data_IF_006603047164
#
_entry.id   IF_006603047164
#
_cell.length_a   1.000
_cell.length_b   1.000
_cell.length_c   1.000
_cell.angle_alpha   90.00
_cell.angle_beta   90.00
_cell.angle_gamma   90.00
#
_symmetry.space_group_name_H-M   'P 1'
#
loop_
_entity.id
_entity.type
_entity.pdbx_description
1 polymer ?
#
# COMPACT_ATOMS: atom_id res chain seq x y z
N UNK A 1 -7.39 -5.49 -6.60
CA UNK A 1 -6.21 -4.48 -7.21
C UNK A 1 -5.07 -5.20 -7.84
N UNK A 2 -5.01 -4.65 -9.11
CA UNK A 2 -3.92 -4.91 -10.03
C UNK A 2 -2.28 -4.67 -9.67
N UNK A 3 -1.16 -5.27 -8.75
CA UNK A 3 -0.77 -4.88 -8.37
C UNK A 3 0.73 -4.09 -9.54
N UNK A 4 0.36 -4.47 -10.82
CA UNK A 4 0.91 -4.02 -11.71
C UNK A 4 0.96 -2.86 -12.29
N UNK A 5 -0.47 -2.31 -11.90
CA UNK A 5 -0.80 -0.89 -11.93
C UNK A 5 0.12 -0.22 -10.99
N UNK A 6 0.57 -0.37 -10.02
CA UNK A 6 1.16 0.46 -8.66
C UNK A 6 2.46 0.65 -9.48
N UNK A 7 2.79 1.99 -9.53
CA UNK A 7 4.08 2.58 -10.26
C UNK A 7 4.21 4.04 -9.42
N UNK A 8 5.47 4.33 -9.10
CA UNK A 8 6.15 5.11 -8.21
C UNK A 8 5.41 6.53 -8.34
N UNK A 9 4.13 6.66 -9.74
CA UNK A 9 4.20 7.77 -10.34
C UNK A 9 2.76 7.84 -10.50
N UNK A 10 1.90 7.01 -9.73
CA UNK A 10 0.95 7.37 -10.41
C UNK A 10 -0.07 6.57 -8.87
N UNK A 11 -1.21 7.65 -8.30
CA UNK A 11 -1.82 6.96 -7.46
C UNK A 11 -3.40 6.02 -8.15
N UNK A 12 -3.79 4.83 -7.46
CA UNK A 12 -4.49 4.45 -7.92
C UNK A 12 -6.05 4.32 -6.86
N UNK A 13 -6.78 4.16 -6.91
CA UNK A 13 -8.41 4.39 -6.63
C UNK A 13 -9.34 3.54 -6.83
N UNK A 14 -10.00 2.95 -6.05
CA UNK A 14 -11.08 1.95 -5.83
C UNK A 14 -12.42 2.41 -5.05
N UNK A 15 -13.18 2.35 -6.01
CA UNK A 15 -14.79 3.10 -4.81
C UNK A 15 -15.78 1.43 -4.75
N UNK A 16 -15.61 1.27 -3.26
CA UNK A 16 -15.93 0.05 -2.91
C UNK A 16 -17.95 0.21 -2.69
N UNK A 17 -18.40 -0.92 -2.94
CA UNK A 17 -20.14 -0.90 -2.61
C UNK A 17 -20.25 -1.44 -1.47
N UNK A 18 -21.84 -1.61 -1.03
CA UNK A 18 -22.40 -2.27 0.11
C UNK A 18 -21.40 -3.53 0.72
N UNK A 19 -21.17 -4.21 -0.19
CA UNK A 19 -20.63 -5.73 0.24
C UNK A 19 -19.18 -5.88 0.13
N UNK A 20 -18.46 -4.41 -0.22
CA UNK A 20 -17.26 -4.44 -0.25
C UNK A 20 -16.26 -4.44 -1.66
N UNK A 21 -17.42 -4.62 -2.77
CA UNK A 21 -16.51 -5.26 -4.46
C UNK A 21 -16.16 -4.28 -4.55
N UNK A 22 -14.52 -4.45 -4.98
CA UNK A 22 -14.22 -2.66 -5.27
C UNK A 22 -14.07 -2.83 -6.88
N UNK A 23 -14.69 -1.48 -7.28
CA UNK A 23 -14.28 -1.01 -8.56
C UNK A 23 -13.60 0.10 -8.61
N UNK A 24 -12.66 0.21 -9.65
CA UNK A 24 -11.42 1.13 -10.00
C UNK A 24 -12.60 2.39 -10.78
N UNK A 25 -11.45 3.35 -9.87
CA UNK A 25 -11.84 4.46 -10.47
C UNK A 25 -10.68 5.06 -11.31
N UNK A 26 -11.08 5.93 -12.49
CA UNK A 26 -10.63 6.04 -13.72
C UNK A 26 -9.88 5.07 -14.64
N UNK A 27 -9.18 4.82 -15.82
CA UNK A 27 -8.93 4.33 -16.59
C UNK A 27 -7.90 3.21 -15.75
N UNK A 28 -7.05 1.82 -16.36
CA UNK A 28 -6.75 0.96 -16.45
C UNK A 28 -5.14 1.16 -17.04
N UNK A 29 -4.33 1.18 -16.44
CA UNK A 29 -2.50 1.78 -17.23
C UNK A 29 -1.95 0.50 -16.91
N UNK A 30 -1.63 -0.27 -17.82
CA UNK A 30 -0.97 -1.34 -17.52
C UNK A 30 0.77 -1.11 -17.85
N UNK A 31 1.75 -1.39 -16.83
CA UNK A 31 3.20 -1.17 -16.82
C UNK A 31 3.80 -2.51 -17.45
N UNK A 32 4.28 -2.61 -18.60
CA UNK A 32 4.62 -3.69 -19.37
C UNK A 32 5.23 -4.53 -18.81
N UNK A 33 6.31 -3.88 -17.69
CA UNK A 33 7.74 -4.78 -16.86
C UNK A 33 7.54 -5.41 -15.85
N UNK A 34 6.21 -5.27 -14.99
CA UNK A 34 5.78 -6.28 -14.07
C UNK A 34 4.92 -8.00 -14.07
N UNK A 35 6.00 -8.44 -13.49
CA UNK A 35 5.12 -9.75 -12.76
C UNK A 35 3.96 -9.68 -12.63
N UNK A 36 2.67 -9.67 -12.86
CA UNK A 36 1.58 -9.54 -12.50
C UNK A 36 0.73 -11.11 -11.59
N UNK A 37 1.75 -11.80 -10.51
CA UNK A 37 1.25 -12.67 -9.87
C UNK A 37 1.04 -12.11 -8.49
N UNK A 38 0.05 -12.83 -8.43
CA UNK A 38 -1.09 -12.48 -7.05
C UNK A 38 -0.06 -12.37 -5.83
N UNK A 39 -0.70 -11.81 -5.02
CA UNK A 39 -0.21 -11.62 -3.54
C UNK A 39 -0.18 -13.25 -3.30
N UNK A 40 0.57 -14.29 -2.61
CA UNK A 40 -0.25 -15.77 -2.23
C UNK A 40 -0.91 -15.60 -1.20
N UNK A 41 -2.24 -16.43 -0.81
CA UNK A 41 -3.21 -16.79 0.10
C UNK A 41 -2.38 -17.15 1.44
N UNK A 42 -2.14 -16.26 2.08
CA UNK A 42 -0.91 -16.67 3.39
C UNK A 42 -1.98 -15.88 5.52
N UNK A 43 -1.45 -16.79 5.98
CA UNK A 43 -1.66 -16.55 7.27
C UNK A 43 -1.52 -15.04 8.21
N UNK A 44 -1.79 -13.88 8.70
CA UNK A 44 -1.33 -12.92 9.28
C UNK A 44 -1.51 -13.07 10.30
N UNK A 45 -0.76 -12.58 11.24
CA UNK A 45 -1.07 -12.20 12.86
C UNK A 45 -0.71 -11.00 12.99
N UNK A 46 -1.59 -9.78 13.85
CA UNK A 46 -1.18 -9.47 14.69
C UNK A 46 -0.64 -8.91 15.71
N UNK A 47 0.45 -8.06 15.74
CA UNK A 47 1.04 -7.68 16.93
C UNK A 47 0.79 -6.31 17.13
N UNK A 48 0.49 -5.94 18.33
CA UNK A 48 1.11 -4.41 18.97
C UNK A 48 1.96 -3.64 18.70
N UNK A 49 2.02 -2.42 17.97
CA UNK A 49 3.66 -2.24 17.46
C UNK A 49 4.31 -1.28 18.99
N UNK A 50 5.26 -2.20 19.20
CA UNK A 50 5.98 -1.41 20.68
C UNK A 50 6.31 -0.03 20.61
N UNK A 51 6.03 0.83 21.48
CA UNK A 51 6.46 2.43 21.25
C UNK A 51 7.90 2.57 20.84
N UNK A 52 8.94 1.83 20.72
CA UNK A 52 10.22 2.48 20.09
C UNK A 52 10.26 2.75 18.30
N UNK A 53 8.67 1.81 18.11
CA UNK A 53 8.62 1.84 16.47
C UNK A 53 7.26 2.57 16.59
N UNK A 54 7.06 3.22 17.00
CA UNK A 54 5.74 4.14 17.13
C UNK A 54 5.91 5.05 15.58
N UNK A 55 7.50 5.34 15.34
CA UNK A 55 7.37 6.38 14.76
C UNK A 55 9.12 6.10 13.98
N UNK A 56 9.32 5.48 12.75
CA UNK A 56 9.97 4.48 12.44
C UNK A 56 10.75 5.62 11.00
N UNK A 57 12.22 5.80 11.02
CA UNK A 57 12.34 6.13 10.02
C UNK A 57 13.43 5.11 8.72
N UNK A 58 12.72 4.66 7.50
CA UNK A 58 13.27 4.18 6.48
C UNK A 58 14.41 3.93 6.84
N UNK A 59 15.36 4.71 6.12
CA UNK A 59 16.43 4.67 5.99
C UNK A 59 17.90 4.32 7.73
N UNK A 60 17.06 4.58 8.33
CA UNK A 60 17.83 4.03 9.63
C UNK A 60 17.66 3.02 10.57
N UNK A 61 16.45 2.18 9.93
CA UNK A 61 15.65 1.21 10.57
C UNK A 61 16.73 0.00 10.49
N UNK A 62 17.69 -0.57 9.61
CA UNK A 62 18.83 -1.40 9.58
C UNK A 62 18.48 -2.72 8.89
N UNK A 63 17.13 -2.69 9.08
CA UNK A 63 16.75 -4.17 8.82
C UNK A 63 16.15 -5.21 9.56
N UNK A 64 15.33 -4.23 10.94
CA UNK A 64 15.38 -5.08 11.97
C UNK A 64 13.32 -4.90 12.39
N UNK A 65 13.01 -3.99 11.71
CA UNK A 65 11.70 -3.54 11.76
C UNK A 65 10.77 -4.43 11.23
N UNK A 66 9.83 -4.23 11.19
CA UNK A 66 8.44 -5.38 10.74
C UNK A 66 7.83 -3.63 9.78
N UNK A 67 8.04 -3.48 8.63
CA UNK A 67 7.21 -2.79 7.65
C UNK A 67 5.58 -2.68 7.35
N UNK A 68 5.80 -4.01 7.59
CA UNK A 68 3.83 -4.55 7.46
C UNK A 68 3.14 -3.62 8.40
N UNK A 69 2.47 -2.92 8.40
CA UNK A 69 1.65 -1.60 9.61
C UNK A 69 0.08 -1.93 8.76
N UNK A 70 -1.03 -1.95 9.81
CA UNK A 70 -2.28 -1.97 9.90
C UNK A 70 -2.35 -0.63 11.33
N UNK A 71 -3.08 0.60 10.20
CA UNK A 71 -3.11 1.88 11.11
C UNK A 71 -1.32 2.33 11.72
N UNK A 72 -1.84 3.32 12.81
CA UNK A 72 -0.81 4.32 13.22
C UNK A 72 0.00 5.22 12.24
N UNK A 73 1.30 5.33 12.41
CA UNK A 73 1.94 6.25 11.83
C UNK A 73 2.94 5.26 10.28
N UNK A 74 2.87 5.97 9.31
CA UNK A 74 3.33 5.49 7.76
C UNK A 74 4.79 5.69 8.06
N UNK A 75 5.64 4.48 7.79
CA UNK A 75 7.17 5.06 7.53
C UNK A 75 6.99 4.91 6.10
N UNK A 76 8.00 6.15 5.85
CA UNK A 76 8.22 6.53 4.30
C UNK A 76 9.70 6.78 3.74
N UNK A 77 9.53 6.25 2.83
CA UNK A 77 10.52 5.76 1.82
C UNK A 77 11.66 7.22 1.03
N UNK A 78 10.70 7.82 0.65
CA UNK A 78 10.56 9.33 0.21
C UNK A 78 10.20 10.35 1.18
N UNK A 79 9.35 11.22 0.71
CA UNK A 79 8.81 12.60 1.33
C UNK A 79 7.09 11.90 2.10
N UNK A 80 6.87 12.48 3.02
CA UNK A 80 5.14 11.90 3.30
C UNK A 80 4.46 12.61 2.39
N UNK A 81 3.50 11.54 1.90
CA UNK A 81 2.56 12.02 0.66
C UNK A 81 0.99 11.34 1.30
N UNK A 82 -0.23 11.80 1.79
CA UNK A 82 -1.53 11.70 2.04
C UNK A 82 -2.10 11.93 0.50
N UNK A 83 -2.70 10.43 0.09
CA UNK A 83 -3.78 10.96 -0.42
C UNK A 83 -5.48 11.90 -0.48
N UNK A 84 -5.93 12.08 -1.29
CA UNK A 84 -7.04 13.31 -1.44
C UNK A 84 -8.04 11.86 -2.46
N UNK A 85 -9.43 12.19 -1.78
CA UNK A 85 -10.02 11.56 -2.08
C UNK A 85 -10.64 11.95 -3.19
N UNK A 86 -10.70 11.18 -4.70
CA UNK A 86 -11.51 11.35 -5.46
C UNK A 86 -12.64 11.85 -5.48
N UNK A 87 -13.62 11.49 -4.93
CA UNK A 87 -15.17 11.45 -4.76
C UNK A 87 -15.18 12.74 -4.27
N UNK A 88 -15.22 12.88 -2.50
CA UNK A 88 -15.26 13.54 -1.56
C UNK A 88 -14.02 15.03 -1.44
N UNK A 89 -12.82 15.02 -2.31
CA UNK A 89 -11.71 16.40 -2.26
C UNK A 89 -11.15 15.93 -0.69
N UNK A 90 -11.92 15.26 0.11
CA UNK A 90 -10.98 15.02 1.25
C UNK A 90 -9.42 14.28 1.77
N UNK A 91 -9.04 14.78 2.64
CA UNK A 91 -7.62 13.72 3.13
C UNK A 91 -8.10 12.56 3.45
N UNK A 92 -8.18 11.59 3.16
CA UNK A 92 -7.80 10.38 3.63
C UNK A 92 -7.00 9.64 4.68
N UNK A 93 -7.70 8.72 5.41
CA UNK A 93 -7.25 8.41 6.67
C UNK A 93 -5.96 7.53 6.26
N UNK A 94 -4.59 7.24 6.70
CA UNK A 94 -3.73 5.87 6.57
C UNK A 94 -4.87 4.72 6.77
N UNK A 95 -4.31 3.79 6.21
CA UNK A 95 -5.11 2.13 6.44
C UNK A 95 -4.05 1.54 6.55
N UNK A 96 -3.32 1.30 6.10
CA UNK A 96 -1.72 0.32 6.29
C UNK A 96 -0.86 0.07 5.54
N UNK A 97 0.44 -0.16 5.50
CA UNK A 97 1.55 -0.10 4.60
C UNK A 97 2.18 -1.80 4.15
N UNK A 98 2.29 -2.03 3.06
CA UNK A 98 2.94 -3.35 3.09
C UNK A 98 4.08 -3.23 2.35
N UNK A 99 5.25 -3.97 2.79
CA UNK A 99 6.54 -4.19 2.05
C UNK A 99 6.27 -5.21 0.91
N UNK A 100 7.52 -4.95 0.40
CA UNK A 100 8.47 -5.96 -0.85
C UNK A 100 8.27 -7.40 -0.41
N UNK A 101 8.94 -8.10 0.97
CA UNK A 101 8.51 -8.86 1.37
C UNK A 101 7.89 -9.62 1.61
N UNK A 102 6.10 -9.83 0.82
CA UNK A 102 4.98 -10.25 0.41
C UNK A 102 5.38 -11.83 -0.58
N UNK A 103 4.59 -12.72 0.07
CA UNK A 103 4.80 -14.28 -0.75
C UNK A 103 4.55 -13.77 -2.14
N UNK A 104 4.42 -14.24 -3.51
CA UNK A 104 3.64 -14.49 -4.54
C UNK A 104 3.68 -15.72 -4.65
N UNK A 105 2.72 -15.96 -5.72
CA UNK A 105 2.33 -17.46 -5.97
C UNK A 105 3.31 -18.50 -6.57
N UNK A 106 4.49 -17.65 -7.19
CA UNK A 106 5.50 -18.58 -7.80
C UNK A 106 6.63 -18.93 -6.15
N UNK A 107 6.28 -18.67 -4.68
CA UNK A 107 7.18 -18.29 -4.70
C UNK A 107 8.12 -17.34 -4.03
N UNK A 108 8.27 -16.46 -4.91
CA UNK A 108 8.76 -15.36 -4.97
C UNK A 108 8.31 -14.66 -4.14
N UNK A 109 8.70 -12.87 -4.41
CA UNK A 109 8.39 -12.28 -3.71
C UNK A 109 7.69 -10.75 -4.66
N UNK A 110 6.11 -10.15 -3.63
CA UNK A 110 6.13 -9.05 -4.42
C UNK A 110 6.49 -7.82 -4.48
N UNK A 111 7.39 -7.29 -5.65
CA UNK A 111 7.97 -6.47 -5.47
C UNK A 111 7.15 -4.78 -5.54
N UNK A 112 7.20 -4.06 -4.87
CA UNK A 112 7.11 -2.52 -5.46
C UNK A 112 7.65 -1.57 -5.99
N UNK A 113 7.70 -0.91 -6.71
CA UNK A 113 8.71 -0.89 -7.74
C UNK A 113 10.63 -1.53 -7.54
N UNK A 114 11.43 -0.42 -7.15
CA UNK A 114 12.80 -1.18 -6.86
C UNK A 114 13.30 -2.02 -5.18
N UNK A 115 12.02 -2.35 -4.80
CA UNK A 115 12.02 -2.72 -3.43
C UNK A 115 11.29 -1.77 -2.02
N UNK A 116 10.44 -1.24 -2.75
CA UNK A 116 9.21 -0.13 -1.94
C UNK A 116 8.57 -0.35 -1.09
N UNK A 117 7.45 0.69 -0.87
CA UNK A 117 6.69 -0.42 0.17
C UNK A 117 5.65 0.09 -0.62
N UNK A 118 4.77 -0.13 -0.20
CA UNK A 118 3.00 0.40 -1.17
C UNK A 118 2.11 0.67 0.40
N UNK A 119 1.38 2.16 -0.05
CA UNK A 119 0.41 2.30 0.97
C UNK A 119 -0.73 2.93 0.47
N UNK A 120 -1.70 2.26 1.32
CA UNK A 120 -3.20 2.22 1.70
C UNK A 120 -3.80 3.05 2.58
N UNK A 121 -4.84 4.21 1.75
CA UNK A 121 -5.31 4.80 2.49
C UNK A 121 -7.03 4.58 2.27
N UNK A 122 -7.81 4.59 3.16
CA UNK A 122 -9.27 4.76 3.03
C UNK A 122 -10.33 6.09 3.40
N UNK A 123 -11.04 6.56 2.85
CA UNK A 123 -11.87 7.44 2.68
C UNK A 123 -13.35 6.87 3.29
N UNK A 124 -13.82 7.38 4.64
CA UNK A 124 -14.97 6.88 4.86
C UNK A 124 -16.18 6.90 4.08
N UNK A 125 -16.03 8.58 4.08
CA UNK A 125 -17.12 9.01 3.58
C UNK A 125 -17.74 8.79 2.12
N UNK A 126 -17.04 8.60 1.26
CA UNK A 126 -16.84 8.06 0.06
C UNK A 126 -17.02 6.23 -0.04
N UNK A 127 -16.43 5.41 0.61
CA UNK A 127 -16.28 4.19 1.20
C UNK A 127 -15.21 4.05 -0.17
N UNK A 128 -13.80 4.42 -0.11
CA UNK A 128 -12.61 4.65 -1.73
C UNK A 128 -11.08 4.49 -0.66
N UNK A 129 -10.90 2.43 -1.32
CA UNK A 129 -9.25 3.31 -1.11
C UNK A 129 -8.77 3.96 -2.09
N UNK A 130 -7.49 4.03 -1.65
CA UNK A 130 -6.43 4.70 -2.26
C UNK A 130 -5.26 4.21 -2.06
N UNK A 131 -4.44 4.00 -3.30
CA UNK A 131 -2.67 3.30 -3.30
C UNK A 131 -2.12 3.95 -3.85
N UNK A 132 -0.57 4.12 -3.29
CA UNK A 132 0.68 4.56 -3.75
C UNK A 132 1.74 4.05 -3.51
N UNK A 133 2.80 4.35 -4.40
CA UNK A 133 4.51 3.04 -3.71
C UNK A 133 5.17 4.15 -4.23
N UNK A 134 5.99 4.55 -3.01
CA UNK A 134 7.38 5.03 -3.43
C UNK A 134 8.48 3.63 -3.18
N UNK A 135 9.16 3.88 -3.97
CA UNK A 135 10.34 3.14 -3.53
C UNK A 135 12.04 3.77 -3.92
N UNK A 136 13.02 3.24 -3.73
CA UNK A 136 14.56 4.15 -3.63
C UNK A 136 15.43 4.05 -5.41
#
# INVERSE_FOLDING_TARGET
MHIRELNEYSEIFYQHDQFGEPTKIGDTTVVENYPDLAIKHTQICFSETPSRWLYQSWGSSNGRENLFRLGGEPTWIQSPQVLTCPVCNEKMDFLMQLDTDLPDMENGEVYFGSGGICYVFWCDQSQVSGYLVQCT
#
